data_IF_583040585694
#
_entry.id   IF_583040585694
#
_cell.length_a   1.000
_cell.length_b   1.000
_cell.length_c   1.000
_cell.angle_alpha   90.00
_cell.angle_beta   90.00
_cell.angle_gamma   90.00
#
_symmetry.space_group_name_H-M   'P 1'
#
loop_
_entity.id
_entity.type
_entity.pdbx_description
1 polymer ?
#
# COMPACT_ATOMS: atom_id res chain seq x y z
N UNK A 1 24.54 -7.97 7.46
CA UNK A 1 23.78 -9.49 7.47
C UNK A 1 22.53 -8.58 7.83
N UNK A 2 21.93 -8.33 6.41
CA UNK A 2 20.51 -8.23 6.22
C UNK A 2 19.52 -8.57 6.85
N UNK A 3 18.83 -8.50 7.73
CA UNK A 3 18.14 -9.37 8.71
C UNK A 3 16.85 -9.77 7.73
N UNK A 4 16.67 -10.85 7.62
CA UNK A 4 15.71 -12.02 6.72
C UNK A 4 14.11 -11.33 7.71
N UNK A 5 12.71 -10.39 6.76
CA UNK A 5 12.08 -10.57 7.33
C UNK A 5 11.48 -11.80 8.03
N UNK A 6 10.83 -11.07 9.03
CA UNK A 6 10.76 -12.00 9.95
C UNK A 6 8.68 -12.79 9.43
N UNK A 7 9.14 -13.98 9.76
CA UNK A 7 7.75 -15.06 9.06
C UNK A 7 6.46 -14.48 9.25
N UNK A 8 6.33 -14.16 10.22
CA UNK A 8 5.37 -13.74 11.54
C UNK A 8 5.57 -12.21 11.67
N UNK A 9 4.79 -11.46 11.70
CA UNK A 9 4.50 -10.10 12.14
C UNK A 9 3.69 -9.69 13.30
N UNK A 10 3.53 -9.41 14.72
CA UNK A 10 2.89 -9.72 15.33
C UNK A 10 1.80 -7.99 15.59
N UNK A 11 0.82 -7.89 15.90
CA UNK A 11 0.73 -6.68 16.06
C UNK A 11 -0.33 -6.77 16.94
N UNK A 12 0.17 -5.88 18.37
CA UNK A 12 -0.09 -5.69 19.43
C UNK A 12 -1.83 -5.34 19.64
N UNK A 13 -2.65 -5.63 20.62
CA UNK A 13 -3.87 -4.61 20.82
C UNK A 13 -3.96 -3.59 21.25
N UNK A 14 -4.06 -1.90 21.99
CA UNK A 14 -3.90 -1.38 22.55
C UNK A 14 -2.48 -0.43 22.20
N UNK A 15 -1.62 -0.18 23.12
CA UNK A 15 0.01 0.92 22.95
C UNK A 15 0.49 0.05 22.79
N UNK A 16 1.03 0.01 21.42
CA UNK A 16 2.03 -0.13 20.70
C UNK A 16 2.42 0.67 19.37
N UNK A 17 3.68 0.75 19.37
CA UNK A 17 4.81 1.54 17.82
C UNK A 17 3.76 0.87 16.70
N UNK A 18 2.65 1.65 15.95
CA UNK A 18 2.16 1.16 14.82
C UNK A 18 3.52 0.77 13.92
N UNK A 19 3.50 -0.87 13.53
CA UNK A 19 4.34 -1.62 13.00
C UNK A 19 4.29 -0.78 11.05
N UNK A 20 5.46 -0.74 10.68
CA UNK A 20 5.77 0.07 9.41
C UNK A 20 6.44 -0.72 8.16
N UNK A 21 6.32 -0.63 6.99
CA UNK A 21 7.07 -0.80 6.42
C UNK A 21 7.12 -0.10 4.80
N UNK A 22 8.40 0.49 4.83
CA UNK A 22 8.64 1.54 3.34
C UNK A 22 9.23 0.75 1.82
N UNK A 23 9.66 1.27 1.12
CA UNK A 23 9.70 0.91 -0.20
C UNK A 23 9.87 2.36 -0.88
N UNK A 24 10.55 2.15 -2.24
CA UNK A 24 11.26 3.25 -3.06
C UNK A 24 10.12 3.87 -3.77
N UNK A 25 8.69 2.66 -3.37
CA UNK A 25 7.57 3.45 -4.57
C UNK A 25 6.36 2.36 -4.41
N UNK A 26 5.08 2.85 -4.22
CA UNK A 26 3.86 1.83 -4.43
C UNK A 26 4.35 0.43 -4.75
N UNK A 27 4.56 0.35 -6.27
CA UNK A 27 4.84 -0.96 -6.98
C UNK A 27 6.00 -1.63 -6.54
N UNK A 28 7.07 -0.83 -5.77
CA UNK A 28 8.06 -1.69 -4.92
C UNK A 28 7.52 -2.43 -4.14
N UNK A 29 6.62 -1.68 -3.31
CA UNK A 29 6.25 -2.26 -2.18
C UNK A 29 5.42 -3.39 -2.35
N UNK A 30 4.38 -3.57 -3.44
CA UNK A 30 3.21 -4.48 -3.71
C UNK A 30 4.18 -5.85 -4.25
N UNK A 31 5.17 -5.21 -5.05
CA UNK A 31 5.85 -6.08 -5.59
C UNK A 31 6.95 -7.10 -4.77
N UNK A 32 7.28 -6.12 -3.28
CA UNK A 32 8.28 -6.98 -2.09
C UNK A 32 7.22 -7.55 -1.43
N UNK A 33 5.71 -7.55 -1.09
CA UNK A 33 4.95 -8.21 -0.20
C UNK A 33 4.20 -9.67 -1.75
N UNK A 34 4.17 -9.20 -2.28
CA UNK A 34 4.06 -10.66 -2.87
C UNK A 34 4.68 -11.46 -2.98
N UNK A 35 6.04 -11.56 -3.05
CA UNK A 35 7.13 -12.03 -3.54
C UNK A 35 7.76 -12.86 -1.78
N UNK A 36 7.06 -12.13 -0.69
CA UNK A 36 7.34 -12.91 0.46
C UNK A 36 5.89 -13.48 1.01
N UNK A 37 5.86 -14.58 0.30
CA UNK A 37 4.39 -15.61 0.54
C UNK A 37 4.57 -16.40 2.24
N UNK A 38 5.97 -16.33 2.48
CA UNK A 38 6.32 -17.17 4.22
C UNK A 38 6.08 -15.98 5.37
N UNK A 39 5.55 -14.59 4.97
CA UNK A 39 5.24 -13.42 5.69
C UNK A 39 3.56 -13.34 6.04
N UNK A 40 3.40 -13.56 6.84
CA UNK A 40 2.11 -12.94 7.73
C UNK A 40 1.93 -11.87 8.11
N UNK A 41 0.86 -10.80 8.76
CA UNK A 41 0.53 -10.20 10.07
C UNK A 41 -0.28 -10.98 10.91
N UNK A 42 -0.03 -11.10 11.62
CA UNK A 42 -0.97 -12.24 12.43
C UNK A 42 -1.33 -10.84 13.86
N UNK A 43 -2.47 -11.35 15.02
CA UNK A 43 -2.93 -10.51 16.36
C UNK A 43 -2.00 -11.17 16.89
N UNK A 44 -1.99 -10.34 17.92
CA UNK A 44 -0.77 -10.72 19.17
C UNK A 44 -2.25 -12.25 19.92
N UNK A 45 -1.57 -12.68 20.91
CA UNK A 45 -2.49 -13.56 21.45
C UNK A 45 -3.02 -12.55 22.74
N UNK A 46 -2.85 -11.62 23.03
CA UNK A 46 -3.59 -10.55 23.83
C UNK A 46 -4.41 -10.10 23.26
N UNK A 47 -4.58 -9.53 21.82
CA UNK A 47 -5.42 -9.05 21.39
C UNK A 47 -6.65 -9.83 21.00
N UNK A 48 -6.27 -11.23 20.71
CA UNK A 48 -7.15 -12.12 20.29
C UNK A 48 -7.74 -12.64 21.78
N UNK A 49 -7.40 -12.07 23.01
CA UNK A 49 -7.88 -12.32 24.28
C UNK A 49 -8.82 -11.00 24.65
N UNK A 50 -8.57 -10.46 24.16
CA UNK A 50 -9.39 -8.73 24.34
C UNK A 50 -10.72 -8.56 23.58
N UNK A 51 -10.81 -8.85 22.15
CA UNK A 51 -12.36 -8.76 21.34
C UNK A 51 -12.62 -10.24 21.30
N UNK A 52 -14.00 -10.51 21.26
CA UNK A 52 -14.65 -11.89 20.71
C UNK A 52 -14.62 -11.86 19.15
N UNK A 53 -14.75 -10.71 18.33
CA UNK A 53 -14.99 -10.11 17.37
C UNK A 53 -13.64 -10.23 16.17
N UNK A 54 -13.85 -10.50 14.95
CA UNK A 54 -12.72 -11.08 13.79
C UNK A 54 -12.04 -9.63 14.24
N UNK A 55 -10.71 -9.81 14.67
CA UNK A 55 -9.47 -8.43 14.42
C UNK A 55 -9.53 -8.26 12.99
N UNK A 56 -9.86 -7.15 12.83
CA UNK A 56 -9.62 -6.28 11.34
C UNK A 56 -7.77 -5.44 11.40
N UNK A 57 -7.76 -5.27 10.06
CA UNK A 57 -6.38 -4.21 9.93
C UNK A 57 -6.79 -3.13 9.22
N UNK A 58 -6.05 -1.82 9.74
CA UNK A 58 -6.01 -0.53 9.36
C UNK A 58 -4.96 0.00 8.79
N UNK A 59 -4.88 0.38 7.47
CA UNK A 59 -3.70 0.51 6.96
C UNK A 59 -3.68 1.85 6.41
N UNK A 60 -3.00 3.17 6.84
CA UNK A 60 -2.50 3.97 6.65
C UNK A 60 -0.99 4.43 5.46
N UNK A 61 -1.17 5.16 4.52
CA UNK A 61 -0.08 5.32 3.63
C UNK A 61 0.32 6.37 3.77
N UNK A 62 1.55 6.39 3.58
CA UNK A 62 1.88 8.25 3.72
C UNK A 62 3.39 8.46 2.52
N UNK A 63 3.36 8.90 1.82
CA UNK A 63 4.62 9.03 0.78
C UNK A 63 5.20 10.40 1.84
N UNK A 64 6.79 9.82 1.25
CA UNK A 64 7.59 10.84 2.38
C UNK A 64 8.71 11.29 1.99
N UNK A 65 9.63 12.18 1.84
CA UNK A 65 10.50 12.28 1.15
C UNK A 65 11.61 12.40 3.05
N UNK A 66 12.31 11.76 2.92
CA UNK A 66 13.17 11.48 3.66
C UNK A 66 14.80 11.04 3.67
N UNK A 67 15.76 11.72 3.49
CA UNK A 67 15.67 13.54 4.37
C UNK A 67 15.08 14.24 3.01
N UNK A 68 14.29 15.24 3.92
CA UNK A 68 13.86 16.58 2.72
C UNK A 68 14.79 16.80 1.65
N UNK A 69 15.85 16.79 1.39
CA UNK A 69 16.90 17.12 0.77
C UNK A 69 17.20 16.65 -0.23
N UNK A 70 16.36 15.21 -0.15
CA UNK A 70 16.17 14.10 -1.33
C UNK A 70 14.79 14.75 -2.26
N UNK A 71 14.58 14.80 -3.49
CA UNK A 71 13.81 14.69 -4.31
C UNK A 71 12.91 13.55 -4.32
N UNK A 72 13.58 12.65 -4.25
CA UNK A 72 13.19 11.15 -4.33
C UNK A 72 11.92 10.69 -3.04
N UNK A 73 10.82 10.71 -3.80
CA UNK A 73 9.28 9.81 -2.71
C UNK A 73 9.75 8.64 -2.25
N UNK A 74 9.39 8.16 -0.85
CA UNK A 74 9.67 7.12 -0.68
C UNK A 74 7.64 6.53 -0.20
N UNK A 75 6.96 5.29 -0.07
CA UNK A 75 6.00 4.90 0.39
C UNK A 75 6.51 4.09 1.70
N UNK A 76 5.60 4.85 2.57
CA UNK A 76 5.46 4.09 4.14
C UNK A 76 4.49 3.18 4.11
N UNK A 77 3.95 1.95 4.19
CA UNK A 77 2.80 1.87 5.20
C UNK A 77 2.97 1.61 6.33
N UNK A 78 1.52 2.06 6.97
CA UNK A 78 1.41 1.78 8.93
C UNK A 78 0.50 1.00 8.75
N UNK A 79 0.22 0.22 9.68
CA UNK A 79 -0.67 -1.21 9.98
C UNK A 79 -0.65 -0.99 11.73
N UNK A 80 -2.40 -1.39 12.13
CA UNK A 80 -2.45 -1.15 13.00
C UNK A 80 -4.08 -2.41 13.25
N UNK A 81 -4.15 -3.09 14.32
CA UNK A 81 -5.42 -3.20 14.75
C UNK A 81 -6.71 -2.51 14.56
N UNK A 82 -7.95 -2.33 13.71
CA UNK A 82 -8.88 -1.54 14.12
C UNK A 82 -9.51 -1.44 15.57
N UNK A 83 -9.90 -0.75 16.13
CA UNK A 83 -10.66 -0.20 17.29
C UNK A 83 -11.62 0.37 17.15
N UNK A 84 -13.14 -0.17 17.82
CA UNK A 84 -14.27 1.04 17.45
C UNK A 84 -14.09 2.22 18.23
N UNK A 85 -14.33 3.04 17.69
CA UNK A 85 -14.85 4.63 18.08
C UNK A 85 -15.77 4.34 19.55
N UNK A 86 -15.03 4.63 20.27
CA UNK A 86 -16.18 5.10 22.04
C UNK A 86 -17.24 5.67 21.47
N UNK A 87 -18.81 5.04 21.53
CA UNK A 87 -19.38 6.52 20.93
C UNK A 87 -19.81 7.88 21.84
N UNK A 88 -19.05 8.08 22.99
CA UNK A 88 -19.18 9.16 23.71
C UNK A 88 -17.79 10.12 23.36
N UNK A 89 -17.58 9.78 22.53
CA UNK A 89 -15.96 10.49 22.11
C UNK A 89 -16.45 11.69 21.40
N UNK A 90 -16.34 12.75 21.53
CA UNK A 90 -16.80 14.03 20.36
C UNK A 90 -15.69 14.04 19.42
N UNK A 91 -16.54 14.09 17.56
CA UNK A 91 -15.76 14.37 16.79
C UNK A 91 -15.64 12.59 16.23
N UNK A 92 -16.24 11.83 16.53
CA UNK A 92 -16.42 10.31 16.18
C UNK A 92 -15.87 10.16 14.38
N UNK A 93 -16.90 11.14 13.68
CA UNK A 93 -16.88 11.39 12.53
C UNK A 93 -15.26 11.60 11.75
N UNK A 94 -14.23 12.42 12.81
CA UNK A 94 -13.31 12.53 12.43
C UNK A 94 -12.36 11.44 11.95
N UNK A 95 -12.68 10.43 12.77
CA UNK A 95 -11.57 9.01 12.40
C UNK A 95 -11.84 8.15 11.33
N UNK A 96 -13.11 8.57 10.80
CA UNK A 96 -13.79 7.93 9.68
C UNK A 96 -12.96 8.25 8.34
N UNK A 97 -12.58 9.56 8.70
CA UNK A 97 -11.86 10.49 7.39
C UNK A 97 -10.54 9.77 6.70
N UNK A 98 -10.35 9.81 5.19
CA UNK A 98 -9.35 9.52 4.87
C UNK A 98 -7.94 10.68 5.33
N UNK A 99 -8.18 11.51 5.67
CA UNK A 99 -7.14 12.59 5.43
C UNK A 99 -6.18 12.29 7.84
N UNK A 100 -7.19 11.59 8.24
CA UNK A 100 -6.66 11.60 9.53
C UNK A 100 -6.37 10.16 9.77
N UNK A 101 -5.88 9.82 10.74
CA UNK A 101 -5.50 8.58 11.57
C UNK A 101 -6.45 8.07 12.24
N UNK A 102 -6.40 6.74 12.12
CA UNK A 102 -7.98 6.09 12.52
C UNK A 102 -7.59 5.71 14.01
N UNK A 103 -8.80 5.81 14.88
CA UNK A 103 -8.92 6.23 16.14
C UNK A 103 -7.97 4.82 16.92
N UNK A 104 -7.14 3.98 16.40
CA UNK A 104 -6.50 2.55 16.59
C UNK A 104 -5.04 3.80 17.15
N UNK A 105 -4.96 4.87 16.42
CA UNK A 105 -3.38 5.63 16.29
C UNK A 105 -3.73 6.16 18.04
N UNK A 106 -4.73 6.74 18.06
CA UNK A 106 -4.79 7.78 19.60
C UNK A 106 -4.12 7.22 20.47
N UNK A 107 -4.22 5.23 20.71
CA UNK A 107 -4.46 5.31 21.64
C UNK A 107 -3.08 5.39 21.88
N UNK A 108 -1.88 5.47 21.13
CA UNK A 108 -0.39 5.44 21.21
C UNK A 108 0.08 6.92 20.95
N UNK A 109 -0.49 7.82 21.03
CA UNK A 109 -0.02 8.84 20.90
C UNK A 109 1.35 9.25 21.04
N UNK A 110 1.68 8.95 22.29
CA UNK A 110 3.09 8.92 23.27
C UNK A 110 4.18 8.40 22.46
N UNK A 111 4.05 7.01 21.67
CA UNK A 111 5.32 6.76 21.05
C UNK A 111 4.80 6.90 19.60
N UNK A 112 4.16 7.42 19.09
CA UNK A 112 4.05 7.54 17.75
C UNK A 112 5.10 7.86 16.92
N UNK A 113 5.24 7.69 15.82
CA UNK A 113 6.73 7.89 15.41
C UNK A 113 6.41 9.43 14.66
N UNK A 114 7.66 10.43 15.07
CA UNK A 114 7.87 11.95 14.28
C UNK A 114 7.14 11.85 13.27
N UNK A 115 7.16 10.79 12.01
CA UNK A 115 7.14 10.71 10.87
C UNK A 115 5.70 10.94 10.44
N UNK A 116 4.88 9.99 11.35
CA UNK A 116 3.74 9.94 11.07
C UNK A 116 2.82 11.24 12.35
N UNK A 117 3.52 11.54 13.02
CA UNK A 117 3.03 12.85 13.72
C UNK A 117 3.28 14.35 12.96
N UNK A 118 3.77 14.42 12.01
CA UNK A 118 4.11 15.41 11.26
C UNK A 118 3.19 15.19 9.60
N UNK A 119 2.81 13.64 9.33
CA UNK A 119 2.13 13.68 8.34
C UNK A 119 1.22 14.06 7.76
N UNK A 120 0.42 15.32 7.97
CA UNK A 120 -0.87 15.89 7.61
C UNK A 120 -0.31 16.41 6.72
N UNK A 121 -0.63 16.14 5.08
CA UNK A 121 -0.35 16.64 3.84
C UNK A 121 0.23 18.05 3.89
N UNK A 122 1.63 17.87 3.88
CA UNK A 122 2.74 18.65 3.58
C UNK A 122 3.51 18.85 2.18
N UNK A 123 4.34 19.72 1.71
CA UNK A 123 5.45 19.39 0.73
C UNK A 123 6.04 18.08 0.51
N UNK A 124 6.68 17.90 1.51
CA UNK A 124 7.44 16.77 1.54
C UNK A 124 6.66 15.27 2.40
N UNK A 125 5.46 15.02 2.95
CA UNK A 125 4.47 14.41 3.13
C UNK A 125 3.21 14.44 2.55
N UNK A 126 3.13 13.22 2.09
CA UNK A 126 0.96 12.70 2.20
C UNK A 126 0.70 12.10 2.61
N UNK A 127 -0.38 11.66 3.43
CA UNK A 127 -1.21 10.61 4.13
C UNK A 127 -2.86 10.49 3.50
N UNK A 128 -2.94 9.02 3.50
CA UNK A 128 -3.82 9.00 3.31
C UNK A 128 -3.95 7.23 3.56
N UNK A 129 -5.55 7.67 4.89
CA UNK A 129 -6.09 6.23 5.37
C UNK A 129 -7.14 6.03 4.49
N UNK A 130 -6.63 4.40 4.29
CA UNK A 130 -7.65 3.65 3.72
C UNK A 130 -8.80 3.30 4.14
N UNK A 131 -9.86 3.56 3.73
CA UNK A 131 -11.69 3.66 4.02
C UNK A 131 -11.64 2.22 4.00
N UNK A 132 -12.78 1.49 4.69
CA UNK A 132 -13.50 0.32 4.68
C UNK A 132 -14.75 1.10 3.46
N UNK A 133 -14.75 0.13 2.41
CA UNK A 133 -15.69 0.25 1.28
C UNK A 133 -16.52 -1.09 1.34
N UNK A 134 -17.63 -0.68 0.64
CA UNK A 134 -19.07 -2.23 0.73
C UNK A 134 -18.08 -3.02 -0.27
N UNK A 135 -16.91 -2.66 -1.02
CA UNK A 135 -15.87 -3.32 -2.13
C UNK A 135 -15.15 -4.05 -1.85
N UNK A 136 -14.27 -3.36 -0.47
CA UNK A 136 -13.44 -3.25 -0.33
C UNK A 136 -13.53 -3.34 1.46
N UNK A 137 -13.86 -4.38 2.26
CA UNK A 137 -13.59 -4.16 3.25
C UNK A 137 -12.24 -4.28 3.97
N UNK A 138 -11.83 -3.93 5.59
CA UNK A 138 -10.65 -3.83 6.03
C UNK A 138 -10.45 -5.63 5.94
N UNK A 139 -9.18 -5.94 5.77
CA UNK A 139 -8.83 -7.26 6.02
C UNK A 139 -8.89 -7.85 7.11
N UNK A 140 -9.35 -9.12 7.29
CA UNK A 140 -9.15 -9.79 8.29
C UNK A 140 -7.68 -10.42 8.64
N UNK A 141 -7.27 -9.94 10.27
CA UNK A 141 -5.96 -10.88 10.51
C UNK A 141 -6.41 -12.66 10.72
N UNK A 142 -5.46 -13.45 10.65
CA UNK A 142 -4.39 -13.13 9.82
C UNK A 142 -4.33 -12.92 8.86
N UNK A 143 -3.00 -12.36 8.03
CA UNK A 143 -3.43 -11.86 6.47
C UNK A 143 -2.12 -12.14 6.21
N UNK A 144 -1.77 -12.80 5.29
CA UNK A 144 -0.67 -13.03 4.64
C UNK A 144 0.40 -11.88 3.71
N UNK A 145 1.66 -11.84 3.54
CA UNK A 145 1.90 -10.59 2.48
C UNK A 145 1.08 -10.46 1.22
N UNK A 146 1.28 -11.40 0.64
CA UNK A 146 0.83 -11.42 -0.83
C UNK A 146 -0.55 -11.08 -0.52
N UNK A 147 -1.64 -11.79 -0.23
CA UNK A 147 -3.04 -11.05 -0.02
C UNK A 147 -3.32 -10.11 0.26
N UNK A 148 -2.35 -8.93 1.51
CA UNK A 148 -2.58 -7.60 1.68
C UNK A 148 -1.49 -7.26 0.63
N UNK A 149 -0.82 -7.57 -0.72
CA UNK A 149 -0.77 -7.24 -1.43
C UNK A 149 -1.58 -6.97 -2.82
N UNK A 150 -2.57 -7.74 -2.45
CA UNK A 150 -3.93 -8.17 -3.60
C UNK A 150 -5.12 -7.07 -2.70
N UNK A 151 -4.57 -7.04 -1.52
CA UNK A 151 -5.94 -6.11 -0.74
C UNK A 151 -5.44 -4.13 -1.03
N UNK A 152 -4.19 -4.06 -1.08
CA UNK A 152 -3.77 -2.50 -1.51
C UNK A 152 -3.71 -2.69 -2.85
N UNK A 153 -3.84 -3.23 -3.49
CA UNK A 153 -4.11 -3.19 -4.83
C UNK A 153 -5.54 -2.88 -5.20
N UNK A 154 -6.58 -3.56 -4.56
CA UNK A 154 -7.90 -3.30 -4.92
C UNK A 154 -8.13 -1.90 -4.32
N UNK A 155 -7.67 -1.59 -3.45
CA UNK A 155 -8.11 -0.42 -2.74
C UNK A 155 -7.64 0.70 -3.26
N UNK A 156 -6.91 0.87 -3.78
CA UNK A 156 -5.79 1.71 -5.37
C UNK A 156 -6.76 2.12 -6.32
N UNK A 157 -7.37 0.49 -6.52
CA UNK A 157 -8.38 0.49 -8.12
C UNK A 157 -9.80 1.03 -7.46
N UNK A 158 -10.22 0.66 -6.23
CA UNK A 158 -11.33 1.47 -5.34
C UNK A 158 -11.19 3.25 -5.66
N UNK A 159 -9.92 3.68 -5.09
CA UNK A 159 -9.93 4.78 -4.64
C UNK A 159 -9.73 5.49 -6.48
N UNK A 160 -9.24 4.53 -7.51
CA UNK A 160 -9.42 5.38 -9.30
C UNK A 160 -10.75 5.48 -9.14
N UNK A 161 -11.90 4.69 -9.05
CA UNK A 161 -13.12 5.29 -8.97
C UNK A 161 -14.03 6.22 -8.17
N UNK A 162 -13.95 6.26 -7.07
CA UNK A 162 -14.25 6.85 -5.99
C UNK A 162 -13.90 8.13 -5.26
N UNK A 163 -12.69 8.68 -4.63
CA UNK A 163 -12.11 9.83 -3.89
C UNK A 163 -11.60 10.23 -4.97
N UNK A 164 -10.53 9.07 -5.76
CA UNK A 164 -9.15 9.26 -6.71
C UNK A 164 -7.71 9.92 -6.04
N UNK A 165 -8.34 10.71 -4.36
CA UNK A 165 -6.82 11.01 -3.99
C UNK A 165 -5.71 9.93 -3.71
N UNK A 166 -5.80 8.80 -2.96
CA UNK A 166 -4.26 7.38 -3.07
C UNK A 166 -4.26 8.07 -4.25
N UNK A 167 -4.96 8.04 -5.58
CA UNK A 167 -4.08 7.28 -6.70
C UNK A 167 -3.79 9.00 -7.78
N UNK A 168 -4.42 9.95 -6.86
CA UNK A 168 -3.18 11.29 -7.42
C UNK A 168 -2.45 11.28 -6.42
N UNK A 169 -1.96 10.62 -5.50
CA UNK A 169 -1.08 10.69 -4.36
C UNK A 169 -0.28 10.17 -5.60
N UNK A 170 0.01 8.58 -5.28
CA UNK A 170 0.88 7.87 -6.32
C UNK A 170 0.70 8.48 -7.78
N UNK A 171 0.13 8.87 -8.27
CA UNK A 171 0.69 10.17 -9.63
C UNK A 171 1.58 11.12 -9.48
N UNK A 172 1.18 11.76 -8.29
CA UNK A 172 2.18 13.12 -8.21
C UNK A 172 3.74 12.96 -7.52
N UNK A 173 3.59 11.60 -6.84
CA UNK A 173 4.73 11.24 -5.93
C UNK A 173 5.77 10.53 -6.58
N UNK A 174 5.23 9.98 -7.91
CA UNK A 174 5.88 9.04 -8.91
C UNK A 174 5.63 9.14 -9.83
N UNK A 175 5.51 10.27 -10.82
CA UNK A 175 5.39 10.69 -12.02
C UNK A 175 5.97 10.12 -13.55
N UNK A 176 7.37 9.97 -13.01
CA UNK A 176 8.26 9.41 -13.76
C UNK A 176 8.20 7.82 -14.28
N UNK A 177 7.07 6.84 -13.39
CA UNK A 177 6.55 5.83 -13.85
C UNK A 177 5.51 5.53 -14.74
N UNK A 178 5.90 6.45 -15.79
CA UNK A 178 5.29 5.81 -16.77
C UNK A 178 6.07 4.87 -17.80
N UNK A 179 6.23 3.58 -18.03
CA UNK A 179 7.11 2.62 -17.98
C UNK A 179 8.87 3.24 -18.97
N UNK A 180 9.57 2.89 -19.11
CA UNK A 180 10.30 2.48 -19.95
C UNK A 180 9.55 0.92 -20.60
N UNK A 181 9.65 0.87 -21.61
CA UNK A 181 8.60 -0.80 -22.04
C UNK A 181 9.77 -1.77 -21.67
N UNK A 182 9.65 -2.53 -20.98
CA UNK A 182 10.27 -3.81 -20.40
C UNK A 182 10.85 -4.44 -22.03
N UNK A 183 12.29 -4.72 -21.75
CA UNK A 183 12.92 -4.95 -23.20
C UNK A 183 12.23 -6.92 -23.13
N UNK A 184 11.33 -7.19 -24.05
CA UNK A 184 10.96 -8.44 -24.62
C UNK A 184 12.50 -9.30 -24.57
N UNK A 185 12.68 -9.64 -23.82
CA UNK A 185 14.17 -10.89 -24.63
C UNK A 185 12.72 -11.81 -24.68
N UNK A 186 12.03 -12.11 -26.03
CA UNK A 186 11.93 -13.39 -26.18
C UNK A 186 12.13 -12.90 -27.85
N UNK A 187 13.11 -13.91 -28.21
CA UNK A 187 13.34 -13.86 -29.74
C UNK A 187 12.07 -13.75 -31.00
N UNK A 188 12.20 -13.05 -32.18
CA UNK A 188 11.68 -13.99 -32.80
C UNK A 188 12.19 -12.91 -33.83
N UNK A 189 12.65 -13.44 -34.66
CA UNK A 189 13.03 -12.84 -36.20
C UNK A 189 12.41 -12.24 -36.60
N UNK A 190 12.63 -11.09 -38.41
CA UNK A 190 12.30 -10.74 -39.17
C UNK A 190 11.21 -9.02 -38.73
N UNK A 191 11.44 -8.15 -40.04
CA UNK A 191 10.98 -7.37 -40.45
C UNK A 191 11.44 -5.37 -40.18
N UNK A 192 12.57 -5.27 -40.83
CA UNK A 192 12.95 -3.94 -41.25
C UNK A 192 11.20 -3.10 -41.77
N UNK A 193 11.43 -1.64 -41.54
CA UNK A 193 10.66 -1.00 -42.19
C UNK A 193 9.41 -0.81 -42.03
N UNK A 194 9.42 0.75 -41.34
CA UNK A 194 8.58 1.93 -42.13
C UNK A 194 8.62 3.44 -41.03
N UNK A 195 9.27 4.61 -40.94
CA UNK A 195 8.86 5.64 -40.56
C UNK A 195 7.97 6.17 -41.14
N UNK A 196 6.92 7.18 -41.13
CA UNK A 196 6.45 8.79 -41.30
C UNK A 196 4.66 8.66 -40.24
N UNK A 197 5.01 10.02 -39.91
CA UNK A 197 4.15 10.90 -39.80
C UNK A 197 2.44 10.76 -39.48
N UNK A 198 2.29 11.14 -38.74
CA UNK A 198 0.92 12.18 -38.74
C UNK A 198 -0.20 11.94 -37.60
N UNK A 199 -0.62 12.69 -36.63
CA UNK A 199 -2.07 12.81 -36.22
C UNK A 199 -2.25 12.61 -34.89
N UNK A 200 -2.43 13.47 -34.08
CA UNK A 200 -3.62 13.38 -32.69
C UNK A 200 -4.40 12.37 -32.85
N UNK A 201 -4.75 11.34 -32.42
CA UNK A 201 -6.53 11.33 -31.53
C UNK A 201 -5.94 10.72 -30.39
N UNK A 202 -6.67 11.69 -29.42
CA UNK A 202 -7.06 11.23 -28.01
C UNK A 202 -7.57 9.21 -27.95
N UNK A 203 -7.25 8.80 -27.60
CA UNK A 203 -7.84 7.26 -26.92
C UNK A 203 -7.58 7.04 -25.54
N UNK A 204 -9.06 6.34 -24.39
CA UNK A 204 -8.31 6.26 -23.30
C UNK A 204 -7.41 5.38 -22.87
N UNK A 205 -6.24 5.41 -22.76
CA UNK A 205 -5.06 4.59 -21.92
C UNK A 205 -5.77 3.89 -20.59
N UNK A 206 -6.46 3.73 -20.44
CA UNK A 206 -7.46 3.47 -18.39
C UNK A 206 -7.31 2.31 -18.58
N UNK A 207 -7.38 0.79 -19.87
CA UNK A 207 -7.55 -0.21 -19.65
C UNK A 207 -6.79 -1.44 -19.35
N UNK A 208 -5.83 -1.27 -19.66
CA UNK A 208 -4.52 -2.05 -19.92
C UNK A 208 -3.52 -2.42 -19.15
N UNK A 209 -3.51 -1.58 -17.84
CA UNK A 209 -2.48 -1.32 -16.52
C UNK A 209 -3.00 -2.07 -15.74
N UNK A 210 -4.38 -1.88 -15.28
CA UNK A 210 -4.82 -2.63 -14.00
C UNK A 210 -4.77 -4.29 -13.84
N UNK A 211 -4.86 -4.60 -15.35
CA UNK A 211 -4.68 -6.44 -15.40
C UNK A 211 -3.00 -6.59 -15.22
N UNK A 212 -2.47 -5.82 -16.24
CA UNK A 212 -1.00 -6.02 -15.88
C UNK A 212 -0.71 -6.18 -14.55
N UNK A 213 -0.83 -5.13 -13.56
CA UNK A 213 -0.42 -4.69 -12.45
C UNK A 213 -0.99 -6.17 -11.21
N UNK A 214 -1.93 -6.46 -11.49
CA UNK A 214 -2.93 -7.80 -10.91
C UNK A 214 -2.06 -9.20 -11.39
N UNK A 215 -1.72 -9.25 -12.68
CA UNK A 215 -0.83 -10.29 -13.18
C UNK A 215 0.62 -10.33 -12.15
N UNK A 216 1.20 -9.15 -12.81
CA UNK A 216 2.47 -9.26 -11.84
C UNK A 216 2.58 -9.67 -10.57
N UNK A 217 1.26 -9.73 -9.77
CA UNK A 217 1.47 -10.15 -8.35
C UNK A 217 0.37 -11.52 -7.88
N UNK A 218 -0.12 -12.02 -8.95
CA UNK A 218 -0.27 -13.56 -9.16
C UNK A 218 0.36 -14.33 -9.92
N UNK A 219 1.26 -13.76 -10.75
CA UNK A 219 2.02 -15.27 -11.23
C UNK A 219 3.17 -15.43 -10.54
N UNK A 220 3.18 -16.35 -9.73
CA UNK A 220 4.33 -16.70 -9.15
C UNK A 220 5.79 -16.57 -10.73
N UNK A 221 6.29 -16.25 -10.62
CA UNK A 221 7.64 -16.73 -11.38
C UNK A 221 7.85 -18.51 -11.12
N UNK A 222 7.55 -19.22 -11.72
CA UNK A 222 8.33 -20.15 -11.99
C UNK A 222 9.55 -19.81 -11.91
N UNK A 223 10.31 -20.91 -10.51
CA UNK A 223 11.85 -20.58 -10.78
C UNK A 223 12.08 -21.86 -11.85
N UNK A 224 11.91 -21.47 -13.53
CA UNK A 224 12.79 -22.46 -14.07
C UNK A 224 14.11 -21.84 -14.03
N UNK A 225 14.68 -23.04 -13.37
CA UNK A 225 15.72 -23.95 -14.12
C UNK A 225 17.18 -22.65 -13.93
N UNK A 226 17.44 -22.17 -12.57
CA UNK A 226 19.16 -22.46 -12.76
C UNK A 226 19.80 -23.63 -12.61
N UNK A 227 20.17 -24.28 -13.44
CA UNK A 227 21.70 -25.40 -12.98
C UNK A 227 22.72 -24.41 -12.74
#
# INVERSE_FOLDING_TARGET
MPSTLPSIITLPHGRCPPLHIMAPTWRHLLKLMARLAGTRVEPTVEALAQTKDVLRLRVVVQFTRNPPERQEWCTVLWFTVDHPVPPDLPATAAFSSTDTLPFSYTTNLTHMNALLRSGVDTATSKLYTIPATATVPYPTLPISFPNLALYLQAALDEARRTDKRLARMVDTCFPTYTEPPEVEQQGKVGGLFRKALGKRKNKPQQARTANEDTYDLVTPFMSDEWG
#
